data_IF_271456178598
#
_entry.id   IF_271456178598
#
_cell.length_a   1.000
_cell.length_b   1.000
_cell.length_c   1.000
_cell.angle_alpha   90.00
_cell.angle_beta   90.00
_cell.angle_gamma   90.00
#
_symmetry.space_group_name_H-M   'P 1'
#
loop_
_entity.id
_entity.type
_entity.pdbx_description
1 polymer ?
#
# COMPACT_ATOMS: atom_id res chain seq x y z
N UNK A 1 18.60 12.55 4.88
CA UNK A 1 19.18 11.56 4.80
C UNK A 1 17.64 10.42 5.65
N UNK A 2 16.95 8.69 5.00
CA UNK A 2 16.61 8.35 5.69
C UNK A 2 17.25 7.59 7.30
N UNK A 3 16.61 7.48 7.99
CA UNK A 3 17.08 7.16 9.90
C UNK A 3 16.97 5.62 9.43
N UNK A 4 18.15 4.57 9.80
CA UNK A 4 17.42 2.96 9.14
C UNK A 4 16.79 2.76 10.53
N UNK A 5 15.82 1.41 10.35
CA UNK A 5 15.00 1.18 10.85
C UNK A 5 15.87 0.58 12.57
N UNK A 6 15.52 1.14 13.71
CA UNK A 6 16.02 0.81 15.20
C UNK A 6 15.18 -0.60 14.93
N UNK A 7 16.40 -1.78 15.90
CA UNK A 7 15.98 -2.86 15.53
C UNK A 7 14.58 -3.48 16.85
N UNK A 8 14.11 -2.07 17.55
CA UNK A 8 12.82 -2.68 17.96
C UNK A 8 11.77 -2.33 16.94
N UNK A 9 12.27 -1.57 15.89
CA UNK A 9 10.92 -1.36 14.87
C UNK A 9 10.23 -2.91 13.80
N UNK A 10 11.60 -3.32 13.86
CA UNK A 10 11.48 -4.48 13.06
C UNK A 10 10.60 -5.96 14.33
N UNK A 11 11.03 -5.93 15.55
CA UNK A 11 10.47 -6.94 16.94
C UNK A 11 9.14 -6.75 16.61
N UNK A 12 8.72 -4.62 16.69
CA UNK A 12 7.15 -4.14 16.74
C UNK A 12 6.12 -4.64 15.16
N UNK A 13 6.95 -4.58 14.29
CA UNK A 13 6.58 -4.58 12.97
C UNK A 13 6.29 -6.30 12.15
N UNK A 14 7.28 -7.08 12.54
CA UNK A 14 7.26 -8.26 12.47
C UNK A 14 7.04 -9.30 13.56
N UNK A 15 5.79 -9.59 14.57
CA UNK A 15 5.68 -10.02 15.36
C UNK A 15 5.21 -11.58 14.89
N UNK A 16 5.20 -12.26 15.57
CA UNK A 16 5.03 -13.80 15.07
C UNK A 16 3.71 -14.23 14.03
N UNK A 17 2.31 -13.05 14.86
CA UNK A 17 1.17 -13.70 14.35
C UNK A 17 1.44 -12.74 12.47
N UNK A 18 1.90 -11.28 12.69
CA UNK A 18 1.80 -10.91 11.20
C UNK A 18 2.49 -10.98 10.42
N UNK A 19 4.14 -12.16 10.78
CA UNK A 19 4.05 -12.97 9.79
C UNK A 19 3.36 -14.11 9.38
N UNK A 20 2.79 -14.75 10.25
CA UNK A 20 1.93 -15.89 9.92
C UNK A 20 1.13 -15.24 9.28
N UNK A 21 0.45 -14.15 9.02
CA UNK A 21 -0.34 -14.04 8.31
C UNK A 21 -0.03 -13.13 7.04
N UNK A 22 0.92 -12.55 6.35
CA UNK A 22 2.06 -12.48 5.15
C UNK A 22 1.95 -14.16 4.80
N UNK A 23 2.41 -14.49 5.35
CA UNK A 23 2.73 -16.43 4.66
C UNK A 23 1.53 -16.61 4.27
N UNK A 24 0.29 -16.62 5.13
CA UNK A 24 -0.99 -17.22 4.66
C UNK A 24 -1.43 -16.02 3.55
N UNK A 25 -1.10 -15.03 3.47
CA UNK A 25 -1.29 -14.37 2.14
C UNK A 25 -0.55 -14.95 0.64
N UNK A 26 0.53 -15.21 1.08
CA UNK A 26 1.44 -14.84 0.37
C UNK A 26 1.70 -16.84 -0.40
N UNK A 27 1.05 -17.68 0.59
CA UNK A 27 0.52 -19.18 -0.64
C UNK A 27 -0.43 -19.28 -1.12
N UNK A 28 -1.37 -18.18 -0.78
CA UNK A 28 -2.74 -18.41 -1.35
C UNK A 28 -2.78 -17.57 -2.67
N UNK A 29 -2.39 -16.61 -2.37
CA UNK A 29 -2.11 -15.40 -3.82
C UNK A 29 -0.69 -15.30 -4.86
N UNK A 30 0.45 -15.75 -4.62
CA UNK A 30 1.68 -15.82 -5.23
C UNK A 30 1.43 -16.25 -6.26
N UNK A 31 0.84 -17.72 -6.68
CA UNK A 31 0.68 -18.51 -7.75
C UNK A 31 -0.09 -17.47 -8.79
N UNK A 32 -1.30 -17.60 -8.48
CA UNK A 32 -2.70 -16.12 -9.25
C UNK A 32 -1.57 -15.21 -9.76
N UNK A 33 -1.15 -14.41 -9.03
CA UNK A 33 -0.08 -13.27 -9.37
C UNK A 33 1.28 -13.51 -10.32
N UNK A 34 2.04 -14.58 -10.26
CA UNK A 34 2.73 -14.69 -11.13
C UNK A 34 2.21 -15.47 -12.72
N UNK A 35 0.80 -16.17 -12.71
CA UNK A 35 0.27 -16.42 -13.98
C UNK A 35 -0.16 -14.84 -14.53
N UNK A 36 -0.75 -13.78 -13.56
CA UNK A 36 -0.95 -12.36 -13.88
C UNK A 36 0.64 -11.39 -14.39
N UNK A 37 1.68 -11.80 -14.33
CA UNK A 37 2.99 -11.28 -14.58
C UNK A 37 3.07 -11.99 -15.92
N UNK A 38 2.75 -13.52 -16.09
CA UNK A 38 2.92 -14.25 -17.39
C UNK A 38 2.42 -14.02 -18.58
N UNK A 39 0.77 -13.43 -17.96
CA UNK A 39 -0.32 -12.72 -18.52
C UNK A 39 -0.17 -11.50 -19.47
N UNK A 40 0.86 -10.75 -18.75
CA UNK A 40 1.15 -9.17 -19.00
C UNK A 40 2.53 -9.47 -20.41
N UNK A 41 3.90 -10.45 -20.08
CA UNK A 41 4.47 -10.64 -20.71
C UNK A 41 4.30 -11.23 -22.57
N UNK A 42 3.40 -12.13 -22.13
CA UNK A 42 2.39 -12.69 -23.12
C UNK A 42 1.48 -11.81 -24.23
N UNK A 43 1.08 -10.52 -23.47
CA UNK A 43 0.41 -9.42 -24.26
C UNK A 43 1.35 -9.10 -24.84
N UNK A 44 2.37 -8.32 -24.06
CA UNK A 44 2.86 -7.59 -24.68
C UNK A 44 4.14 -8.00 -26.07
N UNK A 45 4.11 -9.01 -26.20
CA UNK A 45 4.56 -9.79 -27.15
C UNK A 45 3.61 -9.71 -28.35
N UNK A 46 2.47 -9.95 -28.03
CA UNK A 46 0.92 -9.87 -29.12
C UNK A 46 0.97 -8.72 -29.92
N UNK A 47 0.94 -7.83 -29.17
CA UNK A 47 1.07 -6.17 -29.11
C UNK A 47 2.35 -5.74 -30.07
N UNK A 48 3.46 -5.98 -29.39
CA UNK A 48 4.94 -6.05 -30.42
C UNK A 48 4.66 -6.71 -31.66
N UNK A 49 4.33 -7.67 -31.57
CA UNK A 49 3.98 -8.26 -33.11
C UNK A 49 3.01 -7.74 -33.94
N UNK A 50 1.90 -6.86 -33.67
CA UNK A 50 0.51 -6.37 -33.96
C UNK A 50 -0.26 -7.65 -34.28
N UNK A 51 -0.50 -8.66 -33.70
CA UNK A 51 -1.62 -9.73 -33.77
C UNK A 51 -2.78 -8.92 -32.87
N UNK A 52 -2.07 -8.29 -31.96
CA UNK A 52 -2.86 -7.60 -30.71
C UNK A 52 -3.00 -5.63 -30.81
N UNK A 53 -4.26 -5.17 -30.81
CA UNK A 53 -4.10 -3.80 -30.35
C UNK A 53 -4.93 -3.14 -29.61
N UNK A 54 -4.53 -2.41 -28.58
CA UNK A 54 -5.03 -1.76 -27.53
C UNK A 54 -6.61 -1.28 -27.92
N UNK A 55 -7.99 -1.82 -27.57
CA UNK A 55 -9.18 -1.63 -27.96
C UNK A 55 -9.74 -2.57 -26.43
N UNK A 56 -11.01 -1.56 -26.17
CA UNK A 56 -12.10 -1.56 -25.47
C UNK A 56 -12.18 -3.36 -26.06
N UNK A 57 -12.17 -4.20 -24.73
CA UNK A 57 -12.59 -5.47 -24.67
C UNK A 57 -14.35 -6.27 -25.31
N UNK A 58 -14.37 -6.97 -26.42
CA UNK A 58 -15.84 -6.83 -26.52
C UNK A 58 -16.77 -7.82 -25.13
N UNK A 59 -16.15 -8.68 -24.59
CA UNK A 59 -16.43 -9.96 -23.71
C UNK A 59 -16.98 -8.98 -22.27
N UNK A 60 -16.54 -7.56 -22.04
CA UNK A 60 -16.88 -6.67 -20.86
C UNK A 60 -17.82 -5.70 -21.78
N UNK A 61 -18.28 -5.89 -22.78
CA UNK A 61 -19.50 -4.97 -23.34
C UNK A 61 -20.83 -4.88 -22.17
N UNK A 62 -20.90 -5.92 -22.20
CA UNK A 62 -22.23 -5.35 -21.53
C UNK A 62 -21.93 -4.79 -20.02
N UNK A 63 -20.75 -5.05 -18.91
CA UNK A 63 -20.68 -4.44 -17.65
C UNK A 63 -20.61 -3.15 -17.79
N UNK A 64 -19.81 -2.59 -18.93
CA UNK A 64 -19.88 -0.94 -19.78
C UNK A 64 -21.07 -0.63 -19.95
N UNK A 65 -22.04 -1.14 -20.35
CA UNK A 65 -23.39 -0.84 -20.92
C UNK A 65 -24.21 -0.68 -19.59
N UNK A 66 -23.60 -1.47 -18.73
CA UNK A 66 -24.45 -2.11 -17.53
C UNK A 66 -25.25 -0.84 -16.46
N UNK A 67 -26.10 -0.84 -16.13
CA UNK A 67 -26.52 0.36 -14.70
C UNK A 67 -25.78 -0.51 -13.26
N UNK A 68 -24.68 -0.08 -12.87
CA UNK A 68 -24.32 -0.50 -11.40
C UNK A 68 -23.50 0.64 -11.17
N UNK A 69 -23.38 0.87 -9.53
CA UNK A 69 -22.18 1.98 -9.14
C UNK A 69 -21.23 0.85 -8.03
N UNK A 70 -20.14 1.76 -7.46
CA UNK A 70 -19.44 1.10 -6.88
C UNK A 70 -19.98 1.02 -5.10
N UNK A 71 -20.06 0.27 -4.08
CA UNK A 71 -20.37 0.20 -3.16
C UNK A 71 -19.75 1.98 -2.49
N UNK A 72 -20.96 2.12 -1.25
CA UNK A 72 -21.16 3.46 -0.74
C UNK A 72 -19.50 4.06 -0.28
N UNK A 73 -19.17 4.74 -0.57
CA UNK A 73 -18.19 5.82 -0.16
C UNK A 73 -17.89 6.10 1.24
N UNK A 74 -16.92 6.21 2.48
CA UNK A 74 -16.67 6.53 3.91
C UNK A 74 -16.72 7.44 3.34
N UNK A 75 -17.41 8.45 4.38
CA UNK A 75 -17.50 9.81 4.50
C UNK A 75 -16.18 10.61 4.79
N UNK A 76 -15.39 10.43 5.04
CA UNK A 76 -14.25 10.65 5.19
C UNK A 76 -13.53 10.43 3.94
N UNK A 77 -13.81 10.35 3.00
CA UNK A 77 -12.85 9.91 1.46
C UNK A 77 -14.20 10.59 0.19
N UNK A 78 -14.86 11.19 0.97
CA UNK A 78 -16.25 12.17 -0.04
C UNK A 78 -15.97 13.44 -0.37
N UNK A 79 -15.34 14.28 0.04
CA UNK A 79 -14.43 15.10 0.12
C UNK A 79 -12.65 14.73 -0.11
N UNK A 80 -12.03 14.91 -0.90
CA UNK A 80 -10.61 14.75 -1.89
C UNK A 80 -10.06 15.48 -2.07
N UNK A 81 -10.27 16.82 -2.58
CA UNK A 81 -10.43 17.86 -3.34
C UNK A 81 -8.57 18.00 -3.64
N UNK A 82 -8.10 17.64 -2.52
CA UNK A 82 -6.48 18.13 -2.53
C UNK A 82 -5.97 16.81 -1.84
N UNK A 83 -4.84 16.15 -2.58
CA UNK A 83 -4.49 14.73 -1.83
C UNK A 83 -2.47 15.42 -1.88
N UNK A 84 -1.92 15.11 -0.95
CA UNK A 84 -0.73 15.21 -0.83
C UNK A 84 -0.18 13.80 -0.79
N UNK A 85 1.31 13.46 -1.54
CA UNK A 85 1.81 12.21 -1.72
C UNK A 85 2.80 12.46 -0.96
N UNK A 86 3.52 11.45 -0.33
CA UNK A 86 5.23 11.18 -0.17
C UNK A 86 5.65 10.13 0.34
N UNK A 87 6.98 9.91 0.97
CA UNK A 87 7.50 8.80 1.56
C UNK A 87 6.98 8.66 3.13
N UNK A 88 7.32 7.25 3.55
CA UNK A 88 6.81 6.67 4.90
C UNK A 88 8.07 7.01 5.80
N UNK A 89 8.94 8.69 5.78
CA UNK A 89 9.96 9.05 6.64
C UNK A 89 8.70 9.31 7.55
N UNK A 90 9.41 8.99 9.12
CA UNK A 90 8.86 10.12 9.64
C UNK A 90 8.36 11.19 10.46
N UNK A 91 9.55 12.25 9.65
CA UNK A 91 9.06 13.42 9.77
C UNK A 91 8.07 14.10 8.70
N UNK A 92 8.11 13.17 7.19
CA UNK A 92 7.57 13.41 6.35
C UNK A 92 6.04 13.14 6.41
N UNK A 93 5.78 12.00 7.37
CA UNK A 93 4.35 11.76 7.30
C UNK A 93 3.52 12.45 8.50
N UNK A 94 4.48 13.35 9.34
CA UNK A 94 4.13 14.48 10.24
C UNK A 94 3.63 15.33 9.87
N UNK A 95 4.66 15.68 8.63
CA UNK A 95 4.11 17.32 7.89
C UNK A 95 2.96 17.23 6.82
N UNK A 96 2.95 15.79 6.09
CA UNK A 96 1.93 15.62 5.17
C UNK A 96 0.62 15.85 5.83
N UNK A 97 0.83 14.22 7.45
CA UNK A 97 -0.89 14.76 7.85
C UNK A 97 -0.87 16.31 8.58
N UNK A 98 -0.23 16.98 8.72
CA UNK A 98 -0.98 18.48 9.22
C UNK A 98 -0.75 18.83 8.24
N UNK A 99 -0.11 18.92 6.98
CA UNK A 99 -0.55 19.45 5.96
C UNK A 99 -1.95 21.00 4.92
N UNK A 100 -2.66 20.40 5.85
CA UNK A 100 -4.27 20.75 5.57
C UNK A 100 -5.26 19.95 4.14
N UNK A 101 -3.89 19.43 3.28
CA UNK A 101 -5.06 18.24 2.48
C UNK A 101 -5.84 17.41 2.94
N UNK A 102 -6.90 16.91 2.41
CA UNK A 102 -7.86 16.20 2.88
C UNK A 102 -7.05 14.82 2.62
N UNK A 103 -6.26 14.29 2.34
CA UNK A 103 -5.73 12.78 1.93
C UNK A 103 -4.47 13.06 1.89
N UNK A 104 -3.65 12.12 2.70
CA UNK A 104 -2.24 11.74 2.69
C UNK A 104 -1.89 10.20 1.85
N UNK A 105 -1.42 10.12 1.09
CA UNK A 105 -0.94 8.82 0.23
C UNK A 105 0.53 8.75 1.11
N UNK A 106 0.45 8.37 1.87
CA UNK A 106 1.91 7.48 2.41
C UNK A 106 2.06 6.12 1.56
N UNK A 107 3.66 6.24 0.68
CA UNK A 107 4.05 5.71 -0.21
C UNK A 107 5.18 5.01 0.01
N UNK A 108 5.41 3.31 -0.28
CA UNK A 108 5.94 2.52 -0.38
C UNK A 108 6.46 2.21 -1.66
N UNK A 109 6.07 3.03 -2.79
CA UNK A 109 6.65 2.73 -4.11
C UNK A 109 7.43 3.92 -4.95
N UNK A 110 6.85 4.43 -5.82
CA UNK A 110 7.74 5.04 -6.52
C UNK A 110 8.91 6.38 -5.42
N UNK A 111 8.20 6.96 -4.79
CA UNK A 111 8.89 7.80 -3.81
C UNK A 111 10.02 7.13 -2.87
N UNK A 112 10.05 6.02 -2.63
CA UNK A 112 10.31 5.47 -1.50
C UNK A 112 11.53 4.69 -2.38
N UNK A 113 12.52 4.66 -1.81
CA UNK A 113 13.94 3.33 -2.29
C UNK A 113 13.55 2.04 -1.72
N UNK A 114 13.35 1.19 -1.93
CA UNK A 114 12.48 0.32 -0.67
C UNK A 114 13.53 -0.90 -0.38
N UNK A 115 14.39 -0.27 0.37
CA UNK A 115 15.21 -0.61 1.58
C UNK A 115 14.78 -1.45 2.82
N UNK A 116 15.01 -2.30 3.13
CA UNK A 116 14.26 -2.92 4.26
C UNK A 116 14.02 -2.14 5.64
N UNK A 117 14.94 -1.36 6.05
CA UNK A 117 15.20 -0.60 7.29
C UNK A 117 13.83 0.42 6.62
N UNK A 118 13.78 1.06 5.24
CA UNK A 118 12.86 2.18 4.92
C UNK A 118 11.63 1.27 5.00
N UNK A 119 11.09 0.00 4.52
CA UNK A 119 9.89 -0.52 4.60
C UNK A 119 9.40 -0.95 6.17
N UNK A 120 10.32 -1.33 6.82
CA UNK A 120 10.09 -1.74 8.19
C UNK A 120 9.95 -0.05 9.06
N UNK A 121 10.59 0.39 8.72
CA UNK A 121 10.52 2.18 9.57
C UNK A 121 9.15 2.35 9.14
N UNK A 122 9.16 2.80 7.93
CA UNK A 122 7.49 3.08 7.26
C UNK A 122 6.29 2.26 7.96
N UNK A 123 6.56 0.87 7.92
CA UNK A 123 4.74 0.42 8.44
C UNK A 123 5.30 1.18 10.21
N UNK A 124 6.47 0.73 10.57
CA UNK A 124 5.95 1.32 12.17
C UNK A 124 5.90 2.75 12.56
N UNK A 125 6.68 3.76 11.33
CA UNK A 125 5.56 5.07 11.36
C UNK A 125 4.36 5.31 10.84
N UNK A 126 3.84 4.21 10.28
CA UNK A 126 2.13 4.17 9.98
C UNK A 126 1.69 4.02 11.26
N UNK A 127 2.39 2.80 11.48
CA UNK A 127 1.69 2.27 13.24
C UNK A 127 1.31 3.13 14.39
N UNK A 128 2.61 4.32 14.17
CA UNK A 128 2.65 5.40 15.26
C UNK A 128 1.31 6.34 14.84
N UNK A 129 1.30 6.86 13.98
CA UNK A 129 0.39 7.80 13.39
C UNK A 129 -1.08 7.34 13.24
N UNK A 130 -1.33 6.36 13.06
CA UNK A 130 -2.82 5.99 13.23
C UNK A 130 -3.14 6.12 14.40
N UNK A 131 -1.94 5.79 15.59
CA UNK A 131 -2.42 5.67 16.92
C UNK A 131 -2.39 6.89 17.76
N UNK A 132 -2.13 8.07 16.34
CA UNK A 132 -1.89 9.38 17.08
C UNK A 132 -0.58 9.79 17.85
N UNK A 133 0.31 8.89 17.96
CA UNK A 133 2.01 9.10 18.63
C UNK A 133 2.95 9.04 18.03
N UNK A 134 2.93 9.05 16.88
CA UNK A 134 4.22 9.67 16.02
C UNK A 134 4.75 10.83 16.11
N UNK A 135 5.64 11.08 16.94
CA UNK A 135 6.20 12.58 17.13
C UNK A 135 8.21 12.29 16.62
N UNK A 136 8.61 13.63 16.06
CA UNK A 136 9.59 13.49 15.61
C UNK A 136 10.25 14.91 16.50
N UNK A 137 12.08 14.46 16.42
CA UNK A 137 12.49 15.58 17.07
C UNK A 137 14.21 16.05 15.93
N UNK A 138 13.88 17.40 15.49
CA UNK A 138 14.81 17.31 14.20
C UNK A 138 16.17 17.75 15.38
N UNK A 139 17.18 16.20 14.84
CA UNK A 139 18.38 16.56 15.56
C UNK A 139 19.28 18.13 15.06
N UNK A 140 19.01 18.41 14.10
CA UNK A 140 19.80 19.48 13.70
C UNK A 140 19.42 20.81 14.42
N UNK A 141 18.33 20.95 14.37
CA UNK A 141 17.55 22.19 14.64
C UNK A 141 16.79 22.49 15.97
N UNK A 142 16.70 20.75 16.56
CA UNK A 142 16.02 21.00 17.66
C UNK A 142 15.01 21.00 17.60
N UNK A 143 14.40 21.20 16.27
CA UNK A 143 12.64 21.78 16.19
C UNK A 143 11.57 20.22 16.43
N UNK A 144 10.75 19.96 16.93
CA UNK A 144 9.77 19.00 17.71
C UNK A 144 8.67 19.12 16.68
N UNK A 145 8.02 17.87 16.28
CA UNK A 145 7.12 17.43 15.04
C UNK A 145 5.60 16.67 15.90
N UNK A 146 4.86 16.77 15.56
CA UNK A 146 3.73 15.97 16.40
C UNK A 146 2.56 16.45 15.72
N UNK A 147 1.36 15.36 15.28
CA UNK A 147 0.23 15.77 15.02
C UNK A 147 -0.78 16.66 15.49
N UNK A 148 -1.14 17.63 14.51
CA UNK A 148 -2.41 18.38 14.61
C UNK A 148 -3.62 17.76 15.36
N UNK A 149 -4.17 18.51 15.68
CA UNK A 149 -5.72 17.97 16.11
C UNK A 149 -6.51 17.52 14.90
N UNK A 150 -6.35 17.99 14.09
CA UNK A 150 -7.03 17.80 12.38
C UNK A 150 -5.87 16.90 11.33
N UNK A 151 -6.23 15.99 11.08
CA UNK A 151 -5.12 15.55 9.82
C UNK A 151 -5.54 14.83 8.52
N UNK A 152 -5.44 15.06 7.85
CA UNK A 152 -5.17 14.49 6.45
C UNK A 152 -6.18 13.04 6.78
N UNK A 153 -7.02 12.68 6.10
CA UNK A 153 -7.07 10.97 5.99
C UNK A 153 -6.11 10.44 5.44
N UNK A 154 -5.60 8.99 5.64
CA UNK A 154 -3.94 8.23 5.53
C UNK A 154 -5.17 7.38 4.72
N UNK A 155 -4.16 6.96 3.13
CA UNK A 155 -4.02 6.21 2.23
C UNK A 155 -2.81 5.42 2.43
N UNK A 156 -2.58 4.17 1.82
CA UNK A 156 -1.16 3.40 1.68
C UNK A 156 -0.98 2.86 -0.23
N UNK A 157 0.01 3.60 -0.38
CA UNK A 157 0.48 2.92 -1.48
C UNK A 157 1.33 1.79 -1.37
N UNK A 158 0.89 0.58 -0.95
CA UNK A 158 1.73 -0.30 -1.48
C UNK A 158 2.67 -0.44 -3.09
N UNK A 159 3.81 -1.19 -2.94
CA UNK A 159 4.40 -1.71 -3.98
C UNK A 159 3.88 -2.41 -5.32
N UNK A 160 4.13 -2.21 -6.29
CA UNK A 160 3.38 -2.30 -7.12
C UNK A 160 3.55 -4.56 -7.47
N UNK A 161 2.82 -4.78 -8.15
CA UNK A 161 3.03 -6.47 -8.71
C UNK A 161 3.97 -6.75 -9.30
N UNK A 162 4.80 -6.28 -9.81
CA UNK A 162 6.34 -6.60 -10.56
C UNK A 162 7.51 -6.87 -9.30
N UNK A 163 7.06 -6.10 -7.75
CA UNK A 163 8.06 -6.24 -6.76
C UNK A 163 7.93 -7.18 -6.21
N UNK A 164 9.26 -7.99 -5.79
CA UNK A 164 9.76 -9.30 -4.51
C UNK A 164 10.19 -8.09 -3.27
N UNK A 165 9.76 -8.88 -2.20
CA UNK A 165 10.60 -8.44 -0.74
C UNK A 165 11.71 -9.30 -0.59
N UNK A 166 12.56 -9.10 -0.87
CA UNK A 166 13.38 -10.43 -0.66
C UNK A 166 14.29 -10.45 0.00
N UNK A 167 13.73 -10.00 1.57
CA UNK A 167 14.14 -9.84 2.78
C UNK A 167 12.85 -10.50 3.84
N UNK A 168 12.01 -10.96 3.39
CA UNK A 168 10.75 -11.85 3.66
C UNK A 168 10.94 -12.64 2.80
N UNK A 169 11.18 -14.14 3.51
CA UNK A 169 11.35 -15.62 2.46
C UNK A 169 9.99 -16.45 2.77
N UNK A 170 9.02 -16.52 2.30
CA UNK A 170 8.30 -17.85 2.47
C UNK A 170 8.13 -19.07 1.41
N UNK A 171 8.83 -20.42 1.95
CA UNK A 171 8.90 -21.47 1.33
C UNK A 171 9.81 -21.74 0.82
N UNK A 172 10.71 -20.62 1.26
CA UNK A 172 12.38 -20.45 0.49
C UNK A 172 12.61 -19.20 -0.75
N UNK A 173 11.75 -18.56 -1.02
CA UNK A 173 11.15 -17.90 -2.08
C UNK A 173 11.17 -16.23 -1.74
N UNK A 174 11.63 -15.36 -1.84
CA UNK A 174 10.70 -14.23 -1.77
C UNK A 174 9.52 -13.84 -1.98
N UNK A 175 8.32 -12.93 -0.85
CA UNK A 175 6.83 -13.04 -1.11
C UNK A 175 6.75 -11.79 -1.66
N UNK A 176 6.00 -11.25 -2.91
CA UNK A 176 5.85 -10.71 -3.30
C UNK A 176 5.23 -9.48 -2.46
N UNK A 177 6.26 -8.07 -2.72
CA UNK A 177 5.86 -6.87 -2.38
C UNK A 177 4.74 -6.67 -1.58
N UNK A 178 4.05 -6.17 -2.99
CA UNK A 178 3.00 -5.70 -2.55
C UNK A 178 1.74 -6.24 -1.59
N UNK A 179 2.31 -7.73 -1.09
CA UNK A 179 1.17 -8.44 0.21
C UNK A 179 2.13 -7.75 0.91
N UNK A 180 3.51 -7.86 1.00
CA UNK A 180 4.32 -7.44 2.82
C UNK A 180 3.35 -5.87 2.91
N UNK A 181 3.91 -4.97 2.12
CA UNK A 181 3.40 -3.97 2.23
C UNK A 181 1.92 -3.79 2.57
N UNK A 182 1.13 -4.09 1.98
CA UNK A 182 -0.75 -4.36 2.49
C UNK A 182 -0.87 -4.64 2.96
N UNK A 183 -0.60 -6.26 3.43
CA UNK A 183 -0.53 -7.06 4.44
C UNK A 183 -0.24 -6.37 6.11
N UNK A 184 0.46 -5.79 6.28
CA UNK A 184 1.38 -5.09 7.57
C UNK A 184 0.51 -3.80 8.07
N UNK A 185 0.35 -3.17 6.99
CA UNK A 185 -0.53 -1.87 7.53
C UNK A 185 -1.70 -2.21 7.95
N UNK A 186 -1.99 -3.34 6.87
CA UNK A 186 -3.49 -4.09 7.37
C UNK A 186 -4.36 -4.28 8.70
N UNK A 187 -2.95 -5.59 9.30
CA UNK A 187 -2.94 -6.47 10.52
C UNK A 187 -2.82 -5.36 11.23
N UNK A 188 -2.05 -4.55 11.13
CA UNK A 188 -1.48 -3.40 12.31
C UNK A 188 -2.35 -2.53 12.73
N UNK A 189 -3.22 -2.08 11.93
CA UNK A 189 -3.72 -0.77 11.92
C UNK A 189 -5.45 -0.72 12.00
N UNK A 190 -5.88 -2.09 10.56
CA UNK A 190 -7.38 -1.98 10.81
C UNK A 190 -8.53 -1.93 11.98
N UNK A 191 -7.23 -2.27 12.89
CA UNK A 191 -9.11 -2.08 14.08
C UNK A 191 -8.60 -0.91 14.77
N UNK A 192 -7.69 -0.40 15.11
CA UNK A 192 -7.97 1.06 15.50
C UNK A 192 -8.47 2.01 14.47
N UNK A 193 -7.92 1.85 13.35
CA UNK A 193 -8.49 3.16 12.01
C UNK A 193 -10.07 2.55 12.30
N UNK A 194 -10.88 1.60 12.63
CA UNK A 194 -12.24 1.42 12.59
C UNK A 194 -12.81 2.13 13.76
N UNK A 195 -11.95 1.73 14.92
CA UNK A 195 -12.54 2.42 16.11
C UNK A 195 -12.01 4.25 16.05
N UNK A 196 -11.22 4.29 14.93
CA UNK A 196 -11.40 5.51 14.92
C UNK A 196 -12.36 6.67 13.82
N UNK A 197 -13.16 6.06 13.83
CA UNK A 197 -14.30 5.94 12.47
C UNK A 197 -13.73 6.41 11.40
N UNK A 198 -12.38 5.51 10.66
CA UNK A 198 -11.81 5.41 9.42
C UNK A 198 -11.56 4.26 8.95
N UNK A 199 -10.96 4.16 7.78
CA UNK A 199 -10.56 2.72 7.64
C UNK A 199 -9.70 2.30 6.99
N UNK A 200 -8.70 0.97 6.32
CA UNK A 200 -7.86 0.78 5.82
C UNK A 200 -8.11 0.96 4.22
N UNK A 201 -7.50 2.32 3.90
CA UNK A 201 -7.56 2.65 2.30
C UNK A 201 -6.01 2.72 1.62
N UNK A 202 -6.24 2.34 0.56
CA UNK A 202 -4.75 1.92 0.01
C UNK A 202 -5.00 2.45 -1.51
N UNK A 203 -3.98 2.64 -1.91
CA UNK A 203 -3.50 3.30 -4.02
C UNK A 203 -3.18 2.50 -4.21
N UNK A 204 -3.58 1.73 -5.08
CA UNK A 204 -3.30 0.29 -6.05
C UNK A 204 -2.22 1.09 -7.33
N UNK A 205 -0.69 0.69 -7.52
CA UNK A 205 -0.12 1.33 -8.54
C UNK A 205 0.07 0.33 -9.73
N UNK A 206 0.34 0.57 -11.02
CA UNK A 206 0.58 -0.16 -12.02
C UNK A 206 -0.11 -1.35 -12.47
N UNK A 207 -1.73 -1.34 -12.46
CA UNK A 207 -2.38 -2.19 -13.11
C UNK A 207 -2.20 -2.31 -14.09
N UNK A 208 -2.00 -3.27 -15.16
CA UNK A 208 -2.36 -3.56 -16.84
C UNK A 208 -3.87 -3.92 -17.02
N UNK A 209 -4.27 -4.46 -16.30
CA UNK A 209 -5.65 -5.28 -16.69
C UNK A 209 -6.89 -5.73 -15.91
N UNK A 210 -7.89 -5.51 -15.97
CA UNK A 210 -9.22 -6.10 -15.02
C UNK A 210 -9.34 -6.95 -14.18
N UNK A 211 -8.32 -8.09 -14.31
CA UNK A 211 -8.26 -9.60 -13.76
C UNK A 211 -6.82 -9.29 -12.65
N UNK A 212 -5.79 -8.45 -12.60
CA UNK A 212 -5.24 -7.92 -11.51
C UNK A 212 -5.89 -6.69 -10.65
N UNK A 213 -7.23 -6.06 -10.83
CA UNK A 213 -8.43 -5.51 -9.76
C UNK A 213 -9.01 -6.67 -9.19
N UNK A 214 -9.17 -7.65 -10.02
CA UNK A 214 -10.06 -8.92 -9.21
C UNK A 214 -8.91 -9.69 -8.25
N UNK A 215 -7.94 -9.94 -8.69
CA UNK A 215 -6.70 -10.31 -7.61
C UNK A 215 -6.79 -9.73 -6.56
N UNK A 216 -6.24 -8.26 -6.53
CA UNK A 216 -6.80 -7.43 -5.16
C UNK A 216 -7.99 -7.58 -4.48
N UNK A 217 -9.06 -7.53 -5.44
CA UNK A 217 -10.16 -7.67 -4.51
C UNK A 217 -10.24 -9.22 -4.23
N UNK A 218 -9.88 -10.14 -4.41
CA UNK A 218 -9.70 -11.83 -3.65
C UNK A 218 -8.74 -11.34 -2.70
N UNK A 219 -7.54 -10.98 -2.46
CA UNK A 219 -6.33 -10.34 -1.55
C UNK A 219 -7.22 -9.57 -0.43
N UNK A 220 -8.46 -8.82 -0.56
CA UNK A 220 -9.15 -7.85 0.44
C UNK A 220 -10.27 -8.81 0.83
N UNK A 221 -11.03 -10.05 0.57
CA UNK A 221 -11.84 -10.71 0.63
C UNK A 221 -11.09 -11.34 1.56
#
# INVERSE_FOLDING_TARGET
MAQPAAPADLARVLTPEARAFIEDLTRRFRAPLKELLAARAARQARLDAGTEKLDFLVETAEIRAGHWKVSPIPADLLDRRVEITGPVDRKMVINALNSGAQVFMADFEDSLAPTWENVIAGQANLMDAVRRKIDYVDPTSGKSYRLDKKIAVLLVRPRGLHLDERHFLVDGSPAPAPLVDFGLYLFHNAKELLARKTGPYYYLPKLQGHHEARWWNDVMT
#
